data_IF_264260922613
#
_entry.id   IF_264260922613
#
_cell.length_a   1.000
_cell.length_b   1.000
_cell.length_c   1.000
_cell.angle_alpha   90.00
_cell.angle_beta   90.00
_cell.angle_gamma   90.00
#
_symmetry.space_group_name_H-M   'P 1'
#
loop_
_entity.id
_entity.type
_entity.pdbx_description
1 polymer ?
#
# COMPACT_ATOMS: atom_id res chain seq x y z
N UNK A 1 1.20 17.71 114.45
CA UNK A 1 1.92 16.97 113.70
C UNK A 1 1.63 15.89 112.55
N UNK A 2 1.22 14.94 112.97
CA UNK A 2 0.85 13.61 112.37
C UNK A 2 -0.10 13.86 110.92
N UNK A 3 -1.46 14.73 111.08
CA UNK A 3 -1.58 15.46 109.91
C UNK A 3 -1.17 16.02 108.84
N UNK A 4 -0.53 17.34 109.14
CA UNK A 4 0.62 18.06 108.79
C UNK A 4 1.32 16.93 107.80
N UNK A 5 1.98 15.74 108.20
CA UNK A 5 3.10 14.94 107.39
C UNK A 5 2.22 14.22 106.53
N UNK A 6 0.77 13.80 106.69
CA UNK A 6 0.17 12.93 106.10
C UNK A 6 -0.38 13.69 104.53
N UNK A 7 -0.75 15.03 105.23
CA UNK A 7 -0.80 15.77 103.95
C UNK A 7 0.13 15.67 102.99
N UNK A 8 1.12 15.83 103.31
CA UNK A 8 2.51 16.40 102.41
C UNK A 8 2.74 14.82 101.62
N UNK A 9 2.50 14.09 102.40
CA UNK A 9 2.63 12.72 101.76
C UNK A 9 1.68 12.49 100.22
N UNK A 10 0.42 12.95 100.62
CA UNK A 10 -0.51 12.64 99.83
C UNK A 10 -0.19 13.69 98.48
N UNK A 11 0.12 15.31 98.86
CA UNK A 11 0.36 15.94 97.82
C UNK A 11 1.65 15.86 97.18
N UNK A 12 2.80 14.85 97.37
CA UNK A 12 3.94 14.21 97.04
C UNK A 12 3.45 13.73 96.24
N UNK A 13 2.77 12.29 96.63
CA UNK A 13 2.11 11.44 95.43
C UNK A 13 1.37 11.95 94.10
N UNK A 14 0.36 12.71 94.55
CA UNK A 14 -0.28 13.23 93.59
C UNK A 14 0.50 14.38 92.61
N UNK A 15 1.69 15.01 93.03
CA UNK A 15 2.39 16.04 92.16
C UNK A 15 2.88 14.68 91.16
N UNK A 16 3.51 13.66 91.87
CA UNK A 16 4.21 12.26 90.62
C UNK A 16 3.36 11.49 90.14
N UNK A 17 2.44 11.35 90.60
CA UNK A 17 1.25 10.84 89.19
C UNK A 17 0.79 12.27 88.21
N UNK A 18 0.81 13.22 88.67
CA UNK A 18 0.41 14.49 87.25
C UNK A 18 1.45 14.49 86.71
N UNK A 19 3.06 14.28 87.41
CA UNK A 19 4.37 14.62 86.55
C UNK A 19 4.08 13.01 85.53
N UNK A 20 3.86 11.76 86.06
CA UNK A 20 4.09 11.00 85.27
C UNK A 20 2.97 11.02 84.04
N UNK A 21 1.84 11.58 84.74
CA UNK A 21 1.10 11.61 83.23
C UNK A 21 1.21 12.53 82.28
N UNK A 22 1.72 13.74 82.65
CA UNK A 22 2.28 14.74 82.16
C UNK A 22 3.38 14.76 81.25
N UNK A 23 4.39 13.36 81.66
CA UNK A 23 5.49 12.48 80.53
C UNK A 23 4.60 11.82 80.05
N UNK A 24 4.05 11.12 79.74
CA UNK A 24 3.02 10.08 78.82
C UNK A 24 2.60 10.98 77.92
N UNK A 25 1.28 11.89 78.35
CA UNK A 25 0.77 12.63 77.45
C UNK A 25 2.31 13.46 76.20
N UNK A 26 2.72 14.33 77.01
CA UNK A 26 4.37 14.68 76.02
C UNK A 26 4.61 13.49 74.85
N UNK A 27 5.22 12.47 75.04
CA UNK A 27 5.38 11.22 74.55
C UNK A 27 4.30 10.98 73.32
N UNK A 28 3.26 10.97 73.65
CA UNK A 28 2.19 10.67 73.03
C UNK A 28 1.62 11.65 71.88
N UNK A 29 2.07 13.13 72.24
CA UNK A 29 2.16 13.97 71.40
C UNK A 29 2.97 14.44 70.18
N UNK A 30 4.17 14.25 70.83
CA UNK A 30 5.40 13.95 69.79
C UNK A 30 5.21 12.81 69.08
N UNK A 31 4.68 11.60 69.68
CA UNK A 31 4.54 10.44 68.46
C UNK A 31 3.48 10.46 67.44
N UNK A 32 2.58 11.86 67.80
CA UNK A 32 1.46 12.25 66.57
C UNK A 32 1.92 12.64 66.05
N UNK A 33 2.51 13.78 66.52
CA UNK A 33 3.40 15.18 65.44
C UNK A 33 4.28 14.75 64.35
N UNK A 34 5.16 13.47 65.05
CA UNK A 34 5.97 12.70 64.01
C UNK A 34 5.18 12.03 62.93
N UNK A 35 3.71 11.60 63.33
CA UNK A 35 2.68 10.74 62.44
C UNK A 35 2.14 11.41 61.49
N UNK A 36 1.85 12.86 62.12
CA UNK A 36 1.46 13.47 60.65
C UNK A 36 2.14 14.28 60.02
N UNK A 37 3.67 14.96 60.76
CA UNK A 37 4.46 15.08 59.33
C UNK A 37 4.67 14.20 58.31
N UNK A 38 4.85 12.54 58.94
CA UNK A 38 5.63 11.50 57.82
C UNK A 38 4.35 11.63 57.06
N UNK A 39 2.81 11.84 57.48
CA UNK A 39 1.54 11.11 56.61
C UNK A 39 1.44 12.37 55.49
N UNK A 40 2.14 13.88 55.89
CA UNK A 40 2.12 14.94 55.36
C UNK A 40 3.07 15.03 54.11
N UNK A 41 4.30 14.40 54.58
CA UNK A 41 5.18 14.38 53.11
C UNK A 41 4.56 13.16 52.10
N UNK A 42 4.24 12.25 52.61
CA UNK A 42 3.45 10.97 51.53
C UNK A 42 2.72 11.70 51.21
N UNK A 43 1.86 12.32 51.47
CA UNK A 43 0.91 12.95 50.51
C UNK A 43 1.25 13.72 49.36
N UNK A 44 2.37 14.85 49.88
CA UNK A 44 2.84 15.81 48.81
C UNK A 44 3.62 14.88 47.66
N UNK A 45 4.29 13.90 48.29
CA UNK A 45 4.68 12.64 46.99
C UNK A 45 3.89 12.15 46.26
N UNK A 46 2.40 11.82 46.71
CA UNK A 46 1.25 11.33 45.92
C UNK A 46 0.88 12.31 45.31
N UNK A 47 0.36 13.57 45.47
CA UNK A 47 0.19 14.58 45.04
C UNK A 47 1.02 15.15 43.50
N UNK A 48 2.72 14.97 44.09
CA UNK A 48 3.54 15.26 42.80
C UNK A 48 3.25 13.75 41.80
N UNK A 49 3.49 13.04 42.27
CA UNK A 49 3.40 11.61 41.60
C UNK A 49 1.69 11.64 40.75
N UNK A 50 0.68 11.66 41.03
CA UNK A 50 -0.36 12.28 40.57
C UNK A 50 -0.92 13.40 39.38
N UNK A 51 0.20 14.22 39.09
CA UNK A 51 0.15 15.56 38.65
C UNK A 51 1.34 15.02 37.57
N UNK A 52 2.23 13.91 37.63
CA UNK A 52 2.99 13.44 36.79
C UNK A 52 2.26 12.23 35.55
N UNK A 53 1.85 11.74 36.32
CA UNK A 53 0.71 10.73 35.89
C UNK A 53 -0.14 11.44 34.86
N UNK A 54 -0.80 12.70 35.25
CA UNK A 54 -1.84 13.30 34.18
C UNK A 54 -1.34 13.75 33.37
N UNK A 55 0.02 14.58 33.48
CA UNK A 55 1.06 14.91 32.32
C UNK A 55 1.11 13.95 31.33
N UNK A 56 1.46 12.67 31.87
CA UNK A 56 2.26 11.72 31.34
C UNK A 56 0.62 11.07 30.01
N UNK A 57 -0.42 11.03 30.60
CA UNK A 57 -1.33 10.80 29.63
C UNK A 57 -1.87 11.48 29.02
N UNK A 58 -1.93 13.14 29.26
CA UNK A 58 -2.10 13.51 28.11
C UNK A 58 -1.15 13.80 26.58
N UNK A 59 0.06 13.75 27.10
CA UNK A 59 1.57 13.53 26.15
C UNK A 59 0.51 12.20 25.09
N UNK A 60 0.54 11.19 26.27
CA UNK A 60 0.17 9.44 25.52
C UNK A 60 -1.26 10.18 24.23
N UNK A 61 -2.26 10.31 24.99
CA UNK A 61 -3.53 10.86 24.01
C UNK A 61 -3.09 11.82 23.14
N UNK A 62 -2.02 12.60 23.04
CA UNK A 62 -2.43 13.48 21.82
C UNK A 62 -1.20 12.74 21.05
N UNK A 63 -0.25 11.86 21.79
CA UNK A 63 0.26 10.52 20.34
C UNK A 63 -0.50 9.98 19.99
N UNK A 64 -1.36 9.31 20.59
CA UNK A 64 -2.66 8.87 20.19
C UNK A 64 -3.09 8.90 18.89
N UNK A 65 -3.78 10.59 19.37
CA UNK A 65 -4.45 11.44 18.39
C UNK A 65 -3.76 11.24 17.01
N UNK A 66 -2.34 11.16 16.86
CA UNK A 66 -1.30 11.54 15.99
C UNK A 66 -1.36 10.07 15.17
N UNK A 67 -0.77 9.44 15.89
CA UNK A 67 -0.78 8.03 15.36
C UNK A 67 -2.15 7.90 14.40
N UNK A 68 -3.35 7.41 14.84
CA UNK A 68 -5.27 7.50 14.53
C UNK A 68 -5.16 8.22 12.89
N UNK A 69 -4.32 9.16 13.14
CA UNK A 69 -4.69 10.60 11.87
C UNK A 69 -3.62 9.57 10.82
N UNK A 70 -2.49 9.55 11.50
CA UNK A 70 -1.76 8.16 9.97
C UNK A 70 -2.10 7.47 10.04
N UNK A 71 -2.51 6.75 10.53
CA UNK A 71 -3.50 5.35 10.27
C UNK A 71 -4.79 5.42 9.45
N UNK A 72 -5.66 6.44 9.72
CA UNK A 72 -6.62 6.91 8.70
C UNK A 72 -6.02 7.37 6.92
N UNK A 73 -5.05 8.43 7.02
CA UNK A 73 -4.27 8.50 6.14
C UNK A 73 -4.45 7.45 5.20
N UNK A 74 -2.99 6.45 5.72
CA UNK A 74 -2.74 5.43 4.91
C UNK A 74 -3.69 4.87 4.57
N UNK A 75 -5.21 3.83 5.34
CA UNK A 75 -6.15 3.19 5.09
C UNK A 75 -6.80 3.73 3.82
N UNK A 76 -7.09 5.40 3.84
CA UNK A 76 -7.41 5.87 2.61
C UNK A 76 -6.61 5.94 1.64
N UNK A 77 -5.55 5.99 1.17
CA UNK A 77 -4.74 5.66 0.11
C UNK A 77 -4.56 4.04 0.05
N UNK A 78 -4.56 3.25 0.88
CA UNK A 78 -4.69 1.15 0.38
C UNK A 78 -6.23 1.39 -0.37
N UNK A 79 -7.48 2.47 -0.22
CA UNK A 79 -8.49 2.28 -0.82
C UNK A 79 -8.11 2.59 -2.20
N UNK A 80 -7.86 3.92 -2.33
CA UNK A 80 -7.69 4.42 -3.63
C UNK A 80 -6.54 3.68 -4.58
N UNK A 81 -5.55 3.09 -4.23
CA UNK A 81 -4.90 1.73 -4.91
C UNK A 81 -5.77 0.60 -4.94
N UNK A 82 -6.06 0.03 -4.07
CA UNK A 82 -7.60 -1.12 -4.20
C UNK A 82 -8.01 -1.08 -5.36
N UNK A 83 -9.08 0.21 -5.30
CA UNK A 83 -9.83 0.64 -6.43
C UNK A 83 -8.94 0.67 -8.05
N UNK A 84 -7.94 1.37 -8.12
CA UNK A 84 -6.97 1.29 -9.12
C UNK A 84 -6.69 -0.07 -9.67
N UNK A 85 -6.12 -0.99 -8.51
CA UNK A 85 -5.79 -2.11 -8.85
C UNK A 85 -7.06 -3.37 -9.39
N UNK A 86 -8.38 -3.24 -9.20
CA UNK A 86 -9.56 -3.61 -9.58
C UNK A 86 -9.93 -2.64 -10.96
N UNK A 87 -9.87 -1.99 -11.19
CA UNK A 87 -10.08 -1.00 -12.82
C UNK A 87 -8.96 -1.65 -13.83
N UNK A 88 -7.32 -1.69 -13.18
CA UNK A 88 -6.62 -2.68 -13.76
C UNK A 88 -6.71 -3.85 -14.70
N UNK A 89 -7.46 -4.72 -13.09
CA UNK A 89 -7.77 -5.87 -13.68
C UNK A 89 -8.84 -6.36 -14.42
N UNK A 90 -9.59 -5.16 -14.43
CA UNK A 90 -10.60 -5.49 -15.47
C UNK A 90 -10.33 -4.77 -16.96
N UNK A 91 -9.61 -3.73 -17.32
CA UNK A 91 -8.96 -3.73 -18.28
C UNK A 91 -7.83 -4.66 -18.83
N UNK A 92 -7.19 -5.58 -18.04
CA UNK A 92 -6.59 -6.63 -18.20
C UNK A 92 -7.39 -7.81 -18.71
N UNK A 93 -8.57 -8.23 -18.20
CA UNK A 93 -9.49 -9.23 -19.15
C UNK A 93 -10.09 -8.76 -20.21
N UNK A 94 -10.14 -7.29 -20.28
CA UNK A 94 -10.89 -6.90 -21.89
C UNK A 94 -9.97 -7.00 -23.14
N UNK A 95 -8.67 -6.93 -22.79
CA UNK A 95 -7.66 -6.96 -23.74
C UNK A 95 -6.83 -8.26 -23.83
N UNK A 96 -7.19 -9.12 -23.15
CA UNK A 96 -7.29 -10.80 -23.01
C UNK A 96 -8.72 -11.32 -23.73
N UNK A 97 -9.57 -10.35 -23.78
CA UNK A 97 -10.41 -11.29 -24.57
C UNK A 97 -10.44 -10.42 -26.03
N UNK A 98 -10.05 -9.32 -26.45
CA UNK A 98 -10.01 -8.70 -27.73
C UNK A 98 -8.86 -9.42 -28.42
N UNK A 99 -7.58 -10.16 -27.56
CA UNK A 99 -6.70 -10.70 -28.11
C UNK A 99 -6.89 -12.16 -28.69
N UNK A 100 -7.66 -12.56 -28.13
CA UNK A 100 -8.31 -13.73 -28.05
C UNK A 100 -9.31 -14.13 -29.72
N UNK A 101 -10.21 -12.92 -29.65
CA UNK A 101 -11.27 -12.62 -31.00
C UNK A 101 -10.26 -12.62 -32.08
N UNK A 102 -9.04 -11.19 -31.84
CA UNK A 102 -7.95 -10.99 -33.40
C UNK A 102 -7.93 -12.10 -33.42
N UNK A 103 -7.47 -13.24 -32.58
CA UNK A 103 -6.12 -14.45 -33.12
C UNK A 103 -7.33 -14.99 -33.85
N UNK A 104 -8.67 -15.26 -33.33
CA UNK A 104 -9.57 -16.41 -34.18
C UNK A 104 -9.98 -15.77 -35.36
N UNK A 105 -9.98 -14.49 -35.67
CA UNK A 105 -10.25 -13.94 -36.80
C UNK A 105 -8.97 -13.72 -37.42
N UNK A 106 -7.76 -13.74 -37.17
CA UNK A 106 -6.46 -14.18 -37.77
C UNK A 106 -6.61 -15.36 -38.27
N UNK A 107 -6.72 -16.67 -37.75
CA UNK A 107 -7.08 -18.02 -38.31
C UNK A 107 -8.04 -18.24 -39.44
N UNK A 108 -9.76 -17.70 -38.73
CA UNK A 108 -10.46 -18.04 -39.88
C UNK A 108 -9.75 -17.30 -41.68
N UNK A 109 -9.11 -16.12 -41.24
CA UNK A 109 -8.70 -15.49 -42.72
C UNK A 109 -7.42 -16.04 -43.26
N UNK A 110 -6.57 -16.87 -42.36
CA UNK A 110 -5.30 -17.61 -42.97
C UNK A 110 -5.94 -19.11 -43.70
N UNK A 111 -7.10 -19.60 -42.70
CA UNK A 111 -7.74 -20.56 -43.59
C UNK A 111 -8.50 -20.07 -44.91
N UNK A 112 -8.94 -19.27 -44.77
CA UNK A 112 -9.49 -18.60 -46.01
C UNK A 112 -9.00 -18.74 -47.31
N UNK A 113 -7.73 -17.80 -46.98
CA UNK A 113 -6.47 -17.64 -48.05
C UNK A 113 -6.10 -18.93 -48.44
N UNK A 114 -5.69 -20.18 -47.33
CA UNK A 114 -4.86 -20.80 -47.74
C UNK A 114 -5.95 -22.18 -48.43
N UNK A 115 -7.48 -22.26 -48.47
CA UNK A 115 -8.30 -22.71 -49.45
C UNK A 115 -8.29 -22.33 -50.81
N UNK A 116 -8.44 -20.86 -50.95
CA UNK A 116 -7.76 -19.96 -52.39
C UNK A 116 -6.85 -20.05 -52.97
N UNK A 117 -5.71 -20.50 -52.15
CA UNK A 117 -4.65 -20.58 -52.63
C UNK A 117 -4.20 -22.15 -53.30
N UNK A 118 -4.96 -22.96 -52.90
CA UNK A 118 -5.20 -24.85 -52.76
C UNK A 118 -5.66 -24.89 -54.39
N UNK A 119 -6.93 -23.88 -54.23
CA UNK A 119 -7.95 -24.16 -55.47
C UNK A 119 -7.09 -23.54 -56.65
N UNK A 120 -6.47 -22.13 -56.66
CA UNK A 120 -5.67 -21.92 -57.93
C UNK A 120 -4.65 -22.59 -58.28
N UNK A 121 -3.72 -23.07 -57.66
CA UNK A 121 -2.52 -24.08 -57.37
C UNK A 121 -3.49 -26.10 -58.29
N UNK A 122 -4.38 -25.98 -57.75
CA UNK A 122 -5.22 -27.14 -58.53
C UNK A 122 -5.59 -26.90 -60.20
N UNK A 123 -6.00 -25.20 -59.96
CA UNK A 123 -6.42 -25.33 -61.75
C UNK A 123 -5.22 -24.44 -62.09
N UNK A 124 -4.14 -24.29 -61.78
CA UNK A 124 -3.40 -24.67 -62.47
C UNK A 124 -2.64 -25.77 -62.84
N UNK A 125 -2.36 -26.61 -61.99
CA UNK A 125 -1.88 -27.68 -62.36
C UNK A 125 -3.21 -28.84 -63.20
N UNK A 126 -3.82 -28.39 -63.31
CA UNK A 126 -5.56 -28.70 -64.32
C UNK A 126 -4.97 -28.30 -65.59
N UNK A 127 -4.35 -27.35 -65.71
CA UNK A 127 -4.27 -26.07 -67.12
C UNK A 127 -2.92 -26.82 -67.79
N UNK A 128 -1.75 -26.98 -66.71
CA UNK A 128 -0.46 -27.68 -66.92
C UNK A 128 -0.07 -29.42 -67.45
N UNK A 129 -1.46 -29.86 -67.04
CA UNK A 129 -1.58 -31.00 -67.17
C UNK A 129 -2.58 -31.37 -68.56
N UNK A 130 -3.21 -30.59 -68.97
CA UNK A 130 -3.95 -30.26 -70.02
C UNK A 130 -2.51 -30.25 -71.17
N UNK A 131 -2.23 -28.82 -71.21
CA UNK A 131 -1.38 -28.47 -72.02
C UNK A 131 -0.30 -29.83 -72.31
N UNK A 132 0.12 -30.82 -71.41
CA UNK A 132 1.37 -31.34 -71.26
C UNK A 132 0.36 -32.52 -72.33
N UNK A 133 -0.77 -32.97 -72.00
CA UNK A 133 -1.97 -34.01 -72.68
C UNK A 133 -1.92 -33.36 -73.98
N UNK A 134 -1.92 -32.02 -74.46
CA UNK A 134 -1.77 -31.40 -75.64
C UNK A 134 -0.93 -31.70 -76.64
N UNK A 135 0.15 -31.87 -76.17
CA UNK A 135 1.24 -32.02 -76.60
C UNK A 135 1.54 -33.26 -77.57
N UNK A 136 1.56 -33.28 -79.28
CA UNK A 136 1.58 -33.41 -80.60
C UNK A 136 2.76 -34.32 -79.78
N UNK A 137 2.70 -35.64 -79.96
CA UNK A 137 4.06 -36.20 -80.31
C UNK A 137 4.49 -35.83 -81.98
N UNK A 138 4.81 -34.91 -82.25
CA UNK A 138 5.32 -34.69 -83.21
C UNK A 138 7.44 -34.96 -83.65
N UNK A 139 7.10 -36.02 -83.73
CA UNK A 139 8.22 -36.60 -84.36
C UNK A 139 9.03 -35.43 -86.05
N UNK A 140 9.99 -34.91 -85.70
CA UNK A 140 10.98 -34.38 -87.18
C UNK A 140 10.47 -35.09 -88.37
N UNK A 141 10.24 -33.45 -89.22
CA UNK A 141 10.97 -33.09 -90.25
C UNK A 141 10.50 -31.67 -90.75
N UNK A 142 11.80 -31.12 -91.08
CA UNK A 142 12.41 -31.05 -91.66
C UNK A 142 12.26 -29.84 -93.00
N UNK A 143 12.15 -28.91 -93.25
CA UNK A 143 12.38 -27.53 -95.09
C UNK A 143 11.46 -26.30 -94.52
N UNK A 144 12.72 -25.44 -94.66
CA UNK A 144 12.48 -24.33 -95.51
C UNK A 144 11.22 -23.73 -96.28
N UNK A 145 10.88 -22.42 -96.55
CA UNK A 145 11.04 -21.57 -97.41
C UNK A 145 10.59 -20.23 -96.84
N UNK A 146 11.12 -18.86 -96.91
CA UNK A 146 10.57 -17.86 -96.92
C UNK A 146 10.03 -17.42 -98.19
N UNK A 147 8.64 -16.35 -98.09
CA UNK A 147 8.88 -15.31 -98.72
C UNK A 147 8.03 -13.88 -98.49
N UNK A 148 8.73 -13.02 -98.44
CA UNK A 148 8.54 -11.79 -97.78
C UNK A 148 7.83 -11.28 -99.19
N UNK A 149 6.31 -10.11 -98.96
CA UNK A 149 5.62 -8.99 -99.97
C UNK A 149 4.95 -8.20 -98.99
N UNK A 150 5.49 -7.21 -99.32
CA UNK A 150 4.75 -5.62 -99.11
C UNK A 150 3.57 -5.25 -98.47
N UNK A 151 4.06 -4.35 -97.55
CA UNK A 151 3.72 -3.44 -97.01
C UNK A 151 2.09 -2.53 -97.80
N UNK A 152 1.17 -2.27 -96.42
CA UNK A 152 0.65 -0.99 -97.00
C UNK A 152 0.50 -0.50 -95.34
N UNK A 153 0.92 0.73 -95.09
CA UNK A 153 1.21 1.11 -94.14
C UNK A 153 0.24 2.22 -94.08
N UNK A 154 -1.20 2.61 -93.52
CA UNK A 154 -2.51 3.34 -92.98
C UNK A 154 -1.50 3.97 -92.32
N UNK A 155 -1.39 5.39 -92.19
CA UNK A 155 -1.13 6.69 -91.57
C UNK A 155 -2.62 7.11 -90.71
N UNK A 156 -2.53 6.52 -89.31
CA UNK A 156 -3.53 6.75 -87.91
C UNK A 156 -2.67 8.20 -87.11
N UNK A 157 -3.07 8.72 -87.34
CA UNK A 157 -2.61 10.34 -86.61
C UNK A 157 -2.04 10.20 -84.98
N UNK A 158 -1.47 10.25 -84.45
CA UNK A 158 -1.07 10.92 -83.28
C UNK A 158 -1.65 12.13 -82.61
N UNK A 159 -2.99 12.18 -82.21
CA UNK A 159 -3.57 13.48 -81.74
C UNK A 159 -2.82 13.63 -80.19
N UNK A 160 -2.21 14.36 -79.60
CA UNK A 160 -1.86 14.78 -78.66
C UNK A 160 -2.13 16.32 -78.87
N UNK A 161 -3.43 16.48 -77.99
CA UNK A 161 -4.20 17.91 -78.28
C UNK A 161 -5.15 17.75 -76.93
N UNK A 162 -4.72 18.37 -76.66
CA UNK A 162 -5.84 18.92 -75.10
C UNK A 162 -6.97 18.61 -74.57
N UNK A 163 -7.26 17.64 -73.76
CA UNK A 163 -8.33 17.89 -73.10
C UNK A 163 -7.78 18.86 -71.51
N UNK A 164 -8.82 19.66 -71.14
CA UNK A 164 -8.77 20.57 -69.82
C UNK A 164 -8.37 20.07 -68.62
N UNK A 165 -7.31 19.92 -68.19
CA UNK A 165 -6.90 19.95 -66.58
C UNK A 165 -7.12 21.44 -65.61
N UNK A 166 -8.43 21.66 -65.60
CA UNK A 166 -9.02 22.71 -64.77
C UNK A 166 -9.92 22.44 -63.72
N UNK A 167 -10.55 21.18 -63.28
CA UNK A 167 -11.02 20.91 -62.19
C UNK A 167 -10.73 20.11 -60.92
N UNK A 168 -9.24 19.55 -61.22
CA UNK A 168 -8.84 18.51 -60.54
C UNK A 168 -7.60 19.02 -59.28
N UNK A 169 -7.29 20.43 -59.40
CA UNK A 169 -6.80 20.87 -58.41
C UNK A 169 -7.40 21.09 -56.99
N UNK A 170 -8.43 21.79 -56.83
CA UNK A 170 -9.58 22.18 -55.55
C UNK A 170 -9.91 20.89 -54.92
N UNK A 171 -9.84 20.12 -55.44
CA UNK A 171 -9.94 18.55 -54.78
C UNK A 171 -8.93 17.39 -53.97
N UNK A 172 -7.68 18.41 -54.70
CA UNK A 172 -5.98 17.98 -54.31
C UNK A 172 -5.86 18.49 -52.88
N UNK A 173 -5.80 19.94 -53.53
CA UNK A 173 -5.63 20.69 -52.22
C UNK A 173 -6.21 21.08 -51.06
N UNK A 174 -7.61 20.34 -51.26
CA UNK A 174 -8.50 20.16 -50.43
C UNK A 174 -8.15 18.68 -49.42
N UNK A 175 -7.87 17.73 -50.22
CA UNK A 175 -7.17 16.56 -49.46
C UNK A 175 -6.17 16.58 -48.67
N UNK A 176 -5.13 17.31 -49.14
CA UNK A 176 -3.52 18.05 -48.56
C UNK A 176 -4.21 19.24 -47.28
N UNK A 177 -5.33 19.89 -47.37
CA UNK A 177 -5.41 20.89 -46.34
C UNK A 177 -5.57 20.00 -44.58
N UNK A 178 -6.50 18.75 -44.82
CA UNK A 178 -7.32 18.18 -44.26
C UNK A 178 -6.02 17.32 -43.74
N UNK A 179 -4.89 16.46 -44.53
CA UNK A 179 -4.08 16.04 -43.81
C UNK A 179 -2.86 16.79 -42.74
N UNK A 180 -2.64 17.82 -43.65
CA UNK A 180 -2.18 18.52 -42.72
C UNK A 180 -2.90 19.53 -41.05
N UNK A 181 -3.58 19.33 -41.18
CA UNK A 181 -4.42 19.76 -40.07
C UNK A 181 -4.49 18.59 -39.12
N UNK A 182 -4.53 17.56 -39.38
CA UNK A 182 -4.57 16.55 -38.82
C UNK A 182 -3.29 15.76 -38.41
N UNK A 183 -2.21 16.39 -39.11
CA UNK A 183 -0.81 16.22 -39.11
C UNK A 183 -0.31 16.98 -37.35
N UNK A 184 -1.21 18.33 -37.49
CA UNK A 184 -0.91 19.38 -36.62
C UNK A 184 -1.91 19.00 -35.65
N UNK A 185 -2.99 18.50 -35.37
CA UNK A 185 -3.70 18.10 -34.58
C UNK A 185 -2.80 16.85 -33.22
N UNK A 186 -1.92 16.15 -34.56
CA UNK A 186 -1.39 14.96 -33.58
C UNK A 186 -0.23 15.24 -33.06
N UNK A 187 0.60 16.70 -33.79
CA UNK A 187 1.53 17.18 -33.33
C UNK A 187 1.32 18.13 -31.53
N UNK A 188 0.20 18.35 -31.47
CA UNK A 188 -0.23 19.11 -30.89
C UNK A 188 -0.56 17.93 -29.31
N UNK A 189 -1.23 17.17 -29.59
CA UNK A 189 -1.53 16.08 -28.98
C UNK A 189 0.06 15.77 -28.49
N UNK A 190 1.08 15.32 -29.21
CA UNK A 190 2.58 14.79 -28.63
C UNK A 190 2.88 15.68 -28.15
N UNK A 191 2.81 17.21 -28.12
CA UNK A 191 3.57 18.70 -27.08
C UNK A 191 2.55 18.20 -26.27
N UNK A 192 1.25 18.31 -26.09
CA UNK A 192 0.47 18.13 -24.63
C UNK A 192 1.22 16.80 -23.94
N UNK A 193 1.15 15.84 -24.49
CA UNK A 193 1.33 14.59 -23.92
C UNK A 193 3.57 14.34 -23.21
N UNK A 194 4.08 15.06 -24.32
CA UNK A 194 5.60 15.83 -23.76
C UNK A 194 5.74 16.80 -22.55
N UNK A 195 4.65 17.62 -22.35
CA UNK A 195 4.35 18.06 -21.08
C UNK A 195 4.25 17.68 -19.99
N UNK A 196 2.72 16.35 -20.12
CA UNK A 196 2.58 15.62 -18.99
C UNK A 196 3.67 14.76 -18.49
N UNK A 197 4.30 14.08 -19.48
CA UNK A 197 5.51 13.47 -19.25
C UNK A 197 6.16 14.04 -18.66
N UNK A 198 6.96 15.21 -18.63
CA UNK A 198 8.20 16.29 -18.16
C UNK A 198 7.64 16.87 -16.54
N UNK A 199 6.27 17.02 -16.02
CA UNK A 199 5.47 16.76 -14.96
C UNK A 199 5.73 15.76 -14.15
N UNK A 200 5.40 14.76 -15.08
CA UNK A 200 5.57 13.26 -13.95
C UNK A 200 7.14 13.13 -13.88
N UNK A 201 7.82 12.76 -14.33
CA UNK A 201 9.57 13.04 -13.93
C UNK A 201 9.90 13.98 -13.14
N UNK A 202 9.83 15.33 -13.33
CA UNK A 202 9.48 15.48 -12.03
C UNK A 202 9.01 15.66 -10.81
N UNK A 203 7.67 15.20 -10.44
CA UNK A 203 7.44 14.11 -9.15
C UNK A 203 8.18 13.46 -8.87
N UNK A 204 8.61 12.09 -10.01
CA UNK A 204 9.28 11.34 -9.50
C UNK A 204 10.88 11.63 -9.31
N UNK A 205 11.23 12.56 -9.65
CA UNK A 205 12.50 12.96 -8.91
C UNK A 205 12.35 13.67 -7.49
N UNK A 206 11.24 14.37 -7.58
CA UNK A 206 11.10 14.92 -6.35
C UNK A 206 10.92 13.77 -5.26
N UNK A 207 10.37 13.10 -5.26
CA UNK A 207 9.80 11.63 -4.75
C UNK A 207 10.89 11.13 -4.05
N UNK A 208 11.86 10.45 -5.38
CA UNK A 208 13.12 9.92 -5.35
C UNK A 208 14.55 10.59 -4.14
N UNK A 209 14.43 11.99 -4.38
CA UNK A 209 15.14 13.00 -3.13
C UNK A 209 14.17 13.02 -1.84
N UNK A 210 13.61 13.18 -1.99
CA UNK A 210 12.53 12.80 -0.63
C UNK A 210 12.91 11.35 0.03
N UNK A 211 13.10 10.15 -0.51
CA UNK A 211 13.61 8.96 -0.21
C UNK A 211 15.09 8.97 0.63
N UNK A 212 15.54 9.71 -0.68
CA UNK A 212 17.38 9.32 -0.27
C UNK A 212 17.85 10.54 1.20
N UNK A 213 17.17 11.46 1.33
CA UNK A 213 17.26 12.18 2.11
C UNK A 213 16.58 11.37 3.84
N UNK A 214 15.34 11.05 3.95
CA UNK A 214 15.10 10.09 4.73
C UNK A 214 16.13 8.63 4.99
N UNK A 215 16.79 8.01 3.78
CA UNK A 215 17.87 7.07 3.93
C UNK A 215 19.07 7.64 4.43
N UNK A 216 19.61 9.17 4.60
CA UNK A 216 20.55 9.31 5.30
C UNK A 216 20.29 10.06 6.45
N UNK A 217 19.16 9.87 7.36
CA UNK A 217 18.40 10.19 8.60
C UNK A 217 18.95 8.81 9.34
N UNK A 218 19.12 7.85 8.67
CA UNK A 218 19.25 6.60 9.50
C UNK A 218 20.77 6.60 9.83
N UNK A 219 21.16 5.85 10.87
CA UNK A 219 22.55 5.73 11.04
C UNK A 219 23.11 5.17 10.45
N UNK A 220 24.06 5.42 10.20
CA UNK A 220 25.12 5.05 9.35
C UNK A 220 25.65 3.28 9.05
N UNK A 221 25.75 2.51 10.59
CA UNK A 221 26.04 1.84 10.60
C UNK A 221 24.67 0.86 9.74
N UNK A 222 23.05 1.29 9.99
CA UNK A 222 22.27 0.37 9.40
C UNK A 222 22.77 0.69 7.78
N UNK A 223 23.61 1.49 7.59
CA UNK A 223 23.27 1.36 6.14
C UNK A 223 24.58 1.26 5.36
N UNK A 224 25.77 0.81 6.45
CA UNK A 224 27.09 -0.05 6.13
C UNK A 224 26.20 -1.43 6.13
N UNK A 225 25.41 -2.05 7.07
CA UNK A 225 25.09 -3.53 6.89
C UNK A 225 24.45 -4.41 5.96
N UNK A 226 24.98 -5.61 5.55
CA UNK A 226 24.97 -6.28 4.55
C UNK A 226 23.21 -6.61 4.54
N UNK A 227 22.77 -6.30 3.35
CA UNK A 227 21.17 -6.65 3.44
C UNK A 227 20.89 -7.86 4.20
N UNK A 228 21.78 -9.32 4.20
CA UNK A 228 21.42 -10.53 4.96
C UNK A 228 21.25 -10.44 6.43
N UNK A 229 22.25 -9.56 6.78
CA UNK A 229 22.24 -9.16 8.33
C UNK A 229 21.09 -8.16 8.49
N UNK A 230 21.07 -7.16 7.77
CA UNK A 230 19.91 -6.33 8.13
C UNK A 230 18.35 -7.56 8.13
N UNK A 231 18.27 -8.00 7.49
CA UNK A 231 16.99 -8.95 6.99
C UNK A 231 16.75 -9.95 7.97
N UNK A 232 18.00 -10.60 9.11
CA UNK A 232 17.89 -11.70 10.00
C UNK A 232 17.58 -11.07 11.33
N UNK A 233 18.04 -9.68 11.20
CA UNK A 233 17.42 -8.80 12.30
C UNK A 233 16.20 -8.12 12.46
N UNK A 234 15.66 -8.14 11.42
CA UNK A 234 14.40 -7.42 11.33
C UNK A 234 13.55 -9.04 11.37
N UNK A 235 13.81 -10.33 11.19
CA UNK A 235 13.31 -11.25 11.43
C UNK A 235 13.26 -11.88 13.09
N UNK A 236 14.71 -11.39 13.27
CA UNK A 236 14.71 -11.85 15.22
C UNK A 236 13.76 -10.90 15.68
N UNK A 237 13.83 -9.18 15.44
CA UNK A 237 12.48 -8.60 16.19
C UNK A 237 11.32 -8.82 15.87
N UNK A 238 11.00 -9.22 15.01
CA UNK A 238 9.82 -9.64 14.48
C UNK A 238 8.94 -11.08 15.32
N UNK A 239 10.07 -12.13 15.73
CA UNK A 239 10.00 -13.28 16.28
C UNK A 239 9.82 -13.05 17.92
N UNK A 240 10.66 -11.70 18.38
CA UNK A 240 10.91 -11.31 19.56
C UNK A 240 9.28 -10.53 20.01
N UNK A 241 8.58 -10.18 19.22
CA UNK A 241 7.50 -9.47 18.99
C UNK A 241 6.34 -10.06 19.30
N UNK A 242 6.34 -11.78 18.53
CA UNK A 242 5.70 -12.20 18.82
C UNK A 242 5.60 -13.31 20.21
N UNK A 243 6.74 -12.88 20.76
CA UNK A 243 6.87 -13.76 21.88
C UNK A 243 6.34 -12.65 23.15
N UNK A 244 6.74 -11.79 23.20
CA UNK A 244 6.20 -10.52 23.73
C UNK A 244 4.49 -10.40 23.83
N UNK A 245 4.02 -10.43 22.97
CA UNK A 245 2.48 -10.59 22.39
C UNK A 245 2.00 -11.93 23.13
N UNK A 246 2.32 -13.26 22.73
CA UNK A 246 1.95 -14.70 23.74
C UNK A 246 1.86 -14.14 25.50
N UNK A 247 3.38 -13.73 25.43
CA UNK A 247 3.27 -13.55 27.06
C UNK A 247 2.28 -12.26 27.41
N UNK A 248 1.96 -11.57 26.81
CA UNK A 248 0.99 -10.44 27.30
C UNK A 248 -0.49 -10.71 27.43
N UNK A 249 -0.64 -11.61 26.45
CA UNK A 249 -1.69 -12.60 26.04
C UNK A 249 -2.18 -13.78 27.32
N UNK A 250 -1.32 -14.25 27.81
CA UNK A 250 -0.98 -15.04 29.12
C UNK A 250 -1.52 -14.17 29.86
N UNK A 251 -0.42 -13.28 30.20
CA UNK A 251 -1.17 -12.52 31.54
C UNK A 251 -2.53 -12.09 31.39
N UNK A 252 -2.71 -11.55 30.33
CA UNK A 252 -4.65 -11.27 30.20
C UNK A 252 -5.39 -12.62 30.44
N UNK A 253 -5.06 -13.65 30.16
CA UNK A 253 -5.75 -14.74 30.33
C UNK A 253 -5.76 -15.30 32.18
N UNK A 254 -4.86 -15.00 32.54
CA UNK A 254 -4.41 -15.02 34.24
C UNK A 254 -4.95 -14.16 35.34
N UNK A 255 -4.89 -12.83 34.55
CA UNK A 255 -5.76 -12.18 35.35
C UNK A 255 -7.70 -12.28 35.08
N UNK A 256 -8.05 -12.46 33.58
CA UNK A 256 -9.29 -12.94 33.76
C UNK A 256 -9.81 -14.31 34.55
N UNK A 257 -8.91 -15.29 34.75
CA UNK A 257 -8.68 -16.60 36.12
C UNK A 257 -9.33 -16.14 37.08
N UNK A 258 -8.21 -14.73 37.59
CA UNK A 258 -8.21 -14.67 39.13
C UNK A 258 -9.60 -13.80 39.06
N UNK A 259 -9.79 -13.28 38.33
CA UNK A 259 -11.17 -12.05 38.11
C UNK A 259 -12.52 -13.13 38.48
N UNK A 260 -12.17 -14.61 37.81
CA UNK A 260 -13.44 -14.99 38.39
C UNK A 260 -13.63 -16.18 39.53
N UNK A 261 -12.18 -15.79 40.17
CA UNK A 261 -12.28 -16.74 41.79
C UNK A 261 -13.47 -15.78 42.72
N UNK A 262 -14.26 -16.13 43.06
CA UNK A 262 -15.16 -15.65 43.65
C UNK A 262 -15.52 -16.60 44.96
N UNK A 263 -14.97 -16.13 46.27
CA UNK A 263 -14.67 -17.31 47.63
C UNK A 263 -15.65 -16.81 48.87
N UNK A 264 -16.46 -17.26 49.26
CA UNK A 264 -17.32 -17.24 50.79
C UNK A 264 -16.37 -17.70 51.59
N UNK A 265 -15.80 -16.52 52.86
CA UNK A 265 -15.35 -17.08 53.75
C UNK A 265 -16.05 -16.76 54.89
N UNK A 266 -16.41 -17.96 55.83
CA UNK A 266 -16.81 -17.98 57.03
C UNK A 266 -15.95 -17.14 58.41
N UNK A 267 -16.69 -16.18 58.80
CA UNK A 267 -15.98 -15.57 60.13
C UNK A 267 -16.39 -16.26 61.05
N UNK A 268 -15.35 -16.47 62.18
CA UNK A 268 -15.85 -16.54 63.25
C UNK A 268 -17.02 -16.53 63.94
N UNK A 269 -16.97 -15.37 63.57
CA UNK A 269 -19.00 -14.57 64.83
C UNK A 269 -19.95 -15.57 63.49
N UNK A 270 -19.73 -16.32 63.03
CA UNK A 270 -20.65 -16.90 62.04
C UNK A 270 -21.58 -16.10 60.71
N UNK A 271 -21.05 -15.02 60.75
CA UNK A 271 -20.99 -14.22 59.30
C UNK A 271 -20.45 -14.64 58.03
N UNK A 272 -20.76 -14.90 56.96
CA UNK A 272 -20.14 -15.40 55.31
C UNK A 272 -20.19 -13.90 54.82
N UNK A 273 -18.69 -13.94 54.45
CA UNK A 273 -18.36 -12.79 53.32
C UNK A 273 -17.71 -13.54 51.77
N UNK A 274 -18.67 -12.50 51.01
CA UNK A 274 -18.34 -13.38 50.00
C UNK A 274 -16.68 -12.40 49.09
N UNK A 275 -15.66 -12.65 48.69
CA UNK A 275 -14.67 -12.51 48.86
C UNK A 275 -14.95 -12.28 47.04
N UNK A 276 -14.56 -10.89 46.37
CA UNK A 276 -14.36 -10.92 45.19
C UNK A 276 -13.82 -10.01 44.36
N UNK A 277 -12.26 -10.23 43.53
CA UNK A 277 -11.39 -9.38 43.30
C UNK A 277 -11.88 -8.68 41.73
N UNK A 278 -12.23 -7.62 42.60
CA UNK A 278 -12.74 -6.54 41.71
C UNK A 278 -11.15 -5.83 41.14
N UNK A 279 -11.14 -5.73 39.90
CA UNK A 279 -9.68 -5.07 39.63
C UNK A 279 -10.32 -3.49 39.01
N UNK A 280 -10.25 -2.47 40.14
CA UNK A 280 -10.63 -0.75 39.43
C UNK A 280 -10.14 -0.68 38.01
N UNK A 281 -11.05 0.22 37.54
CA UNK A 281 -10.96 0.05 35.76
C UNK A 281 -10.13 1.96 35.71
#
# INVERSE_FOLDING_TARGET
>A
MEEFLQNMKTLRYQMNDVEDQAAKFSVEEQMLITTIDTLRKDLESAKSETKRLKDDTNLMVKEKGEICSQILLKQRKLNELESDSQSLSQTMTLIQQEQVNLSAKLVEKSTYYTKVDEDLTTRFQEQQDWISAYKPSLTVQDGINEEAGKAEVVNGKFNVGSYLITDEMDSTEKILMKNIDAAKAKFDSLTQMKCKLVSESSKVNQSTELVKSRISEHKPELNEMDKKSLQEEIEALLSDKAGENEYLLSLQHQIEMLKGISNMVRCVCGMEYKVELDCAQ
#
